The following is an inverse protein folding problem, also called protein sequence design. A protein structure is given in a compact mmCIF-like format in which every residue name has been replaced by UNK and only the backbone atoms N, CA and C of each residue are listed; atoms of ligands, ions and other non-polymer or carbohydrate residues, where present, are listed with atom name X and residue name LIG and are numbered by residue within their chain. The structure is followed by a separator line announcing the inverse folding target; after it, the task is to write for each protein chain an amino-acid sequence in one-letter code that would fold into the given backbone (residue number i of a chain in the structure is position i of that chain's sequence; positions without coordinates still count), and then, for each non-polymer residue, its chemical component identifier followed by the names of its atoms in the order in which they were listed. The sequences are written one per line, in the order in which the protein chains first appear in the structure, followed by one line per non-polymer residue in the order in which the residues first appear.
data_IF_121485995175
#
_entry.id   IF_121485995175
#
_cell.length_a   1.000
_cell.length_b   1.000
_cell.length_c   1.000
_cell.angle_alpha   90.00
_cell.angle_beta   90.00
_cell.angle_gamma   90.00
#
_symmetry.space_group_name_H-M   'P 1'
#
loop_
_entity.id
_entity.type
_entity.pdbx_description
1 polymer ?
#
# COMPACT_ATOMS: atom_id res chain seq x y z
N UNK A 1 -16.06 -9.08 -4.50
CA UNK A 1 -15.45 -8.28 -2.90
C UNK A 1 -15.69 -7.04 -2.86
N UNK A 2 -16.43 -6.95 -1.68
CA UNK A 2 -17.05 -5.28 -0.84
C UNK A 2 -15.65 -4.53 -0.87
N UNK A 3 -16.03 -3.27 -1.90
CA UNK A 3 -15.16 -2.04 -1.60
C UNK A 3 -15.63 -1.69 -0.68
N UNK A 4 -15.39 -1.76 1.00
CA UNK A 4 -15.67 -1.44 1.98
C UNK A 4 -14.78 -0.27 2.77
N UNK A 5 -14.84 0.63 2.37
CA UNK A 5 -14.08 1.72 2.72
C UNK A 5 -14.28 1.53 4.24
N UNK A 6 -14.05 0.90 5.34
CA UNK A 6 -14.19 1.28 6.82
C UNK A 6 -13.34 2.99 7.17
N UNK A 7 -13.98 3.90 7.82
CA UNK A 7 -13.67 4.52 8.77
C UNK A 7 -14.85 4.14 10.12
N UNK A 8 -13.80 3.80 11.24
CA UNK A 8 -14.27 3.61 12.21
C UNK A 8 -14.00 5.40 13.44
N UNK A 9 -15.27 5.43 13.37
CA UNK A 9 -15.17 7.05 14.46
C UNK A 9 -15.22 6.57 15.93
N UNK A 10 -14.92 6.68 16.70
CA UNK A 10 -14.39 6.80 18.49
C UNK A 10 -15.53 7.71 18.96
N UNK A 11 -16.89 7.72 19.39
CA UNK A 11 -17.39 8.46 19.69
C UNK A 11 -17.83 7.83 21.19
N UNK A 12 -17.61 9.10 22.29
CA UNK A 12 -18.24 8.34 23.33
C UNK A 12 -19.66 8.76 23.80
N UNK A 13 -20.70 7.61 24.32
CA UNK A 13 -21.89 7.58 25.05
C UNK A 13 -21.35 7.99 26.40
N UNK A 14 -22.21 9.16 26.97
CA UNK A 14 -22.38 8.99 28.28
C UNK A 14 -23.87 8.42 28.71
N UNK A 15 -23.61 7.55 29.25
CA UNK A 15 -25.10 6.98 30.01
C UNK A 15 -24.59 7.48 31.40
N UNK A 16 -26.04 8.28 31.95
CA UNK A 16 -26.03 9.06 32.87
C UNK A 16 -25.94 8.24 34.43
N UNK A 17 -25.61 7.03 34.25
CA UNK A 17 -25.26 6.41 35.32
C UNK A 17 -24.05 5.14 35.99
N UNK A 18 -23.12 6.30 35.11
CA UNK A 18 -22.42 4.66 35.01
C UNK A 18 -20.61 4.89 34.54
N UNK A 19 -19.79 5.24 35.81
CA UNK A 19 -18.33 6.31 35.60
C UNK A 19 -17.42 5.70 34.86
N UNK A 20 -17.93 4.74 33.81
CA UNK A 20 -16.66 3.90 32.96
C UNK A 20 -17.28 3.02 31.42
N UNK A 21 -17.51 4.03 30.42
CA UNK A 21 -18.01 3.13 29.03
C UNK A 21 -17.47 4.06 28.19
N UNK A 22 -16.32 3.21 27.75
CA UNK A 22 -15.73 3.65 26.10
C UNK A 22 -16.47 3.02 25.44
N UNK A 23 -17.85 3.25 24.76
CA UNK A 23 -18.37 2.59 23.60
C UNK A 23 -18.16 2.97 22.33
N UNK A 24 -16.76 2.02 21.53
CA UNK A 24 -16.47 2.08 20.27
C UNK A 24 -18.08 2.25 19.23
N UNK A 25 -17.89 2.83 18.77
CA UNK A 25 -19.12 3.52 17.52
C UNK A 25 -18.23 2.95 16.23
N UNK A 26 -18.74 1.98 15.81
CA UNK A 26 -18.36 1.70 14.30
C UNK A 26 -19.58 2.15 13.29
N UNK A 27 -18.88 3.68 12.54
CA UNK A 27 -19.47 4.38 11.70
C UNK A 27 -18.96 4.41 10.73
N UNK A 28 -19.51 2.93 9.79
CA UNK A 28 -19.01 2.93 8.51
C UNK A 28 -19.53 3.94 7.25
N UNK A 29 -18.68 4.75 6.51
CA UNK A 29 -18.83 5.40 5.63
C UNK A 29 -18.73 4.84 4.22
N UNK A 30 -19.90 4.99 3.22
CA UNK A 30 -19.86 4.13 2.13
C UNK A 30 -19.88 5.67 1.15
N UNK A 31 -18.87 6.18 1.06
CA UNK A 31 -18.45 7.12 -0.02
C UNK A 31 -18.69 7.08 -1.51
N UNK A 32 -19.75 6.36 -2.01
CA UNK A 32 -20.63 6.43 -3.14
C UNK A 32 -22.25 7.12 -2.43
N UNK A 33 -21.88 8.50 -3.22
CA UNK A 33 -23.73 8.96 -2.34
C UNK A 33 -23.62 9.12 -1.31
N UNK A 34 -23.11 10.63 -0.64
CA UNK A 34 -23.73 11.99 0.16
C UNK A 34 -25.14 11.23 1.14
N UNK A 35 -24.46 10.73 2.38
CA UNK A 35 -25.13 10.92 3.70
C UNK A 35 -24.06 11.11 4.49
N UNK A 36 -23.61 11.93 5.04
CA UNK A 36 -23.83 12.25 6.38
C UNK A 36 -24.63 11.51 7.41
N UNK A 37 -24.76 10.18 7.77
CA UNK A 37 -25.77 9.72 8.87
C UNK A 37 -25.01 10.19 9.86
N UNK A 38 -25.33 11.52 10.41
CA UNK A 38 -25.10 12.08 11.98
C UNK A 38 -26.02 11.23 12.39
N UNK A 39 -26.45 10.09 13.17
CA UNK A 39 -27.21 9.21 13.75
C UNK A 39 -27.06 10.03 14.74
N UNK A 40 -28.20 10.53 15.42
CA UNK A 40 -28.48 11.64 17.10
C UNK A 40 -27.42 11.95 17.71
N UNK A 41 -26.29 12.37 17.79
CA UNK A 41 -25.64 12.02 18.91
C UNK A 41 -26.25 13.17 19.75
N UNK A 42 -26.50 12.89 21.32
CA UNK A 42 -27.07 13.72 21.82
C UNK A 42 -26.43 15.09 21.79
N UNK A 43 -26.41 16.07 22.32
CA UNK A 43 -25.70 17.41 22.08
C UNK A 43 -24.08 17.97 23.25
N UNK A 44 -23.66 16.34 23.22
CA UNK A 44 -22.63 16.19 24.12
C UNK A 44 -21.65 15.25 23.92
N UNK A 45 -21.90 14.66 22.48
CA UNK A 45 -21.18 13.61 22.52
C UNK A 45 -19.44 14.54 21.75
N UNK A 46 -18.39 14.04 21.82
CA UNK A 46 -16.84 14.54 21.02
C UNK A 46 -16.54 13.37 20.30
N UNK A 47 -16.04 13.89 19.38
CA UNK A 47 -15.49 12.99 18.62
C UNK A 47 -13.59 12.65 19.05
N UNK A 48 -13.58 11.67 19.51
CA UNK A 48 -11.41 11.92 20.12
C UNK A 48 -10.57 11.44 18.99
N UNK A 49 -11.10 10.46 17.81
CA UNK A 49 -9.89 10.27 16.52
C UNK A 49 -10.64 9.71 15.53
N UNK A 50 -10.22 9.62 14.69
CA UNK A 50 -10.75 8.75 13.66
C UNK A 50 -9.91 7.78 12.75
N UNK A 51 -10.40 5.89 12.85
CA UNK A 51 -9.56 5.16 12.55
C UNK A 51 -10.18 4.93 11.33
N UNK A 52 -9.33 5.32 10.01
CA UNK A 52 -9.22 4.74 8.94
C UNK A 52 -8.60 6.06 8.13
N UNK A 53 -9.00 6.60 6.88
CA UNK A 53 -9.20 5.24 5.87
C UNK A 53 -8.40 4.68 5.52
N UNK A 54 -8.46 3.51 4.36
CA UNK A 54 -7.75 2.55 3.96
C UNK A 54 -7.01 3.31 2.52
N UNK A 55 -8.07 4.28 1.86
CA UNK A 55 -7.11 4.70 0.50
C UNK A 55 -6.78 6.00 0.86
N UNK A 56 -5.24 6.09 0.83
CA UNK A 56 -4.85 7.21 0.19
C UNK A 56 -5.15 8.50 0.25
N UNK A 57 -6.39 9.08 -1.02
CA UNK A 57 -6.72 10.34 -1.73
C UNK A 57 -7.99 10.41 -0.77
N UNK A 58 -8.51 9.64 0.09
CA UNK A 58 -9.58 9.19 1.04
C UNK A 58 -9.30 10.02 2.21
N UNK A 59 -8.32 9.08 2.59
CA UNK A 59 -7.56 9.78 4.17
C UNK A 59 -7.23 11.21 4.24
N UNK A 60 -6.83 11.39 2.90
CA UNK A 60 -5.80 13.17 2.90
C UNK A 60 -6.97 13.78 2.81
N UNK A 61 -8.36 14.07 2.45
CA UNK A 61 -9.28 14.48 2.01
C UNK A 61 -10.16 14.46 3.73
N UNK A 62 -10.19 13.30 4.49
CA UNK A 62 -10.57 13.49 6.19
C UNK A 62 -9.62 14.01 6.76
N UNK A 63 -8.33 13.73 6.53
CA UNK A 63 -7.02 14.30 7.71
C UNK A 63 -7.14 15.90 7.22
N UNK A 64 -7.53 16.65 6.36
CA UNK A 64 -7.52 17.93 6.10
C UNK A 64 -9.03 18.39 6.75
N UNK A 65 -9.83 18.02 6.43
CA UNK A 65 -10.91 18.28 7.05
C UNK A 65 -11.05 17.71 8.81
N UNK A 66 -10.74 17.04 8.85
CA UNK A 66 -10.75 17.22 10.89
C UNK A 66 -9.45 17.92 11.42
N UNK A 67 -8.52 17.92 10.57
CA UNK A 67 -7.08 18.19 11.38
C UNK A 67 -7.62 19.90 11.56
N UNK A 68 -9.21 21.08 11.03
CA UNK A 68 -9.31 21.90 10.97
C UNK A 68 -9.90 22.19 12.82
N UNK A 69 -10.64 20.91 12.77
CA UNK A 69 -11.31 20.46 14.51
C UNK A 69 -10.14 20.26 15.66
N UNK A 70 -8.52 19.86 15.02
CA UNK A 70 -7.73 18.93 15.68
C UNK A 70 -8.32 17.63 16.04
N UNK A 71 -8.77 16.96 15.34
CA UNK A 71 -9.44 15.59 15.66
C UNK A 71 -8.51 14.63 14.54
N UNK A 72 -7.43 14.17 15.30
CA UNK A 72 -6.76 13.26 15.01
C UNK A 72 -7.47 11.93 13.74
N UNK A 73 -6.24 11.14 12.89
CA UNK A 73 -6.44 10.56 12.11
C UNK A 73 -5.60 9.71 12.32
N UNK A 74 -5.66 8.40 12.27
CA UNK A 74 -4.63 7.07 12.36
C UNK A 74 -5.12 5.88 11.16
N UNK A 75 -4.23 6.02 10.24
CA UNK A 75 -4.70 5.23 9.58
C UNK A 75 -4.42 3.59 9.00
N UNK A 76 -4.52 2.95 9.05
CA UNK A 76 -4.12 1.38 9.36
C UNK A 76 -3.69 1.01 7.73
N UNK A 77 -3.93 1.55 6.36
CA UNK A 77 -3.55 1.42 5.10
C UNK A 77 -3.29 2.40 4.62
N UNK A 78 -3.09 3.47 4.48
CA UNK A 78 -2.85 4.65 3.58
C UNK A 78 -1.22 5.27 3.77
N UNK A 79 -0.36 4.69 2.27
CA UNK A 79 0.80 4.70 2.52
C UNK A 79 1.24 5.85 2.10
N UNK A 80 0.66 6.64 1.33
CA UNK A 80 1.30 8.03 0.32
C UNK A 80 1.99 8.69 1.10
N UNK A 81 3.28 9.02 0.87
CA UNK A 81 4.34 10.29 0.93
C UNK A 81 4.01 11.50 1.69
N UNK A 82 2.86 11.88 0.81
CA UNK A 82 2.06 12.78 1.18
C UNK A 82 1.28 13.17 2.37
N UNK A 83 1.14 12.59 2.94
CA UNK A 83 0.51 11.89 4.14
C UNK A 83 1.70 12.50 5.20
N UNK A 84 2.73 12.33 4.96
CA UNK A 84 4.20 12.52 5.75
C UNK A 84 4.39 13.76 6.08
N UNK A 85 3.63 15.40 5.52
CA UNK A 85 3.71 16.13 5.58
C UNK A 85 3.11 17.21 6.77
N UNK A 86 3.98 17.30 8.12
CA UNK A 86 3.13 17.40 9.48
C UNK A 86 2.64 19.32 8.78
N UNK A 87 2.96 19.94 8.16
CA UNK A 87 2.93 21.09 7.51
C UNK A 87 1.46 20.97 7.21
N UNK A 88 0.60 20.05 6.11
CA UNK A 88 -0.50 20.02 6.05
C UNK A 88 -1.32 18.87 6.54
N UNK A 89 -0.65 17.91 7.52
CA UNK A 89 -1.11 16.97 8.32
C UNK A 89 -0.87 16.37 9.56
N UNK A 90 -0.62 17.77 10.63
CA UNK A 90 -0.55 17.72 11.75
C UNK A 90 -1.25 16.51 12.54
N UNK A 91 -2.20 16.26 12.52
CA UNK A 91 -3.53 15.37 13.12
C UNK A 91 -3.02 14.02 12.96
N UNK A 92 -2.17 13.72 11.64
CA UNK A 92 -2.41 12.63 11.14
C UNK A 92 -1.30 11.21 11.44
N UNK A 93 -1.93 10.03 11.75
CA UNK A 93 -0.75 9.04 11.98
C UNK A 93 -1.35 7.97 11.30
N UNK A 94 -0.19 7.18 11.20
CA UNK A 94 -0.89 5.27 10.76
C UNK A 94 0.01 4.33 11.36
N UNK A 95 -0.46 3.39 11.03
CA UNK A 95 0.18 2.35 11.83
C UNK A 95 1.04 1.31 10.76
N UNK A 96 0.53 1.50 9.17
CA UNK A 96 1.51 1.04 7.99
C UNK A 96 2.84 2.09 8.08
N UNK A 97 3.74 1.18 6.96
CA UNK A 97 5.01 1.96 6.87
C UNK A 97 4.84 3.31 5.62
N UNK A 98 5.30 4.21 4.93
CA UNK A 98 5.08 5.07 4.01
C UNK A 98 5.63 4.22 2.81
N UNK A 99 4.84 5.05 1.50
CA UNK A 99 5.43 4.61 0.40
C UNK A 99 7.11 5.08 -0.03
N UNK A 100 7.56 6.03 1.04
CA UNK A 100 9.12 5.90 1.12
C UNK A 100 10.45 4.97 1.43
N UNK A 101 9.48 3.84 2.49
CA UNK A 101 9.87 2.86 2.79
C UNK A 101 9.82 1.96 1.88
N UNK A 102 8.97 1.62 1.36
CA UNK A 102 8.31 0.38 -0.07
C UNK A 102 9.30 0.80 -1.13
N UNK A 103 9.16 2.03 -1.75
CA UNK A 103 10.39 2.70 -3.04
C UNK A 103 12.06 1.84 -2.83
N UNK A 104 11.91 2.23 -1.29
CA UNK A 104 13.34 1.63 -0.68
C UNK A 104 13.86 0.07 -1.31
N UNK A 105 12.52 -0.81 -0.47
CA UNK A 105 12.43 -1.81 -0.61
C UNK A 105 12.58 -2.32 -2.11
N UNK A 106 11.40 -2.10 -3.05
CA UNK A 106 11.36 -2.39 -4.62
C UNK A 106 13.03 -1.91 -4.49
N UNK A 107 13.87 -1.07 -4.90
CA UNK A 107 15.21 -0.87 -5.37
C UNK A 107 16.01 -1.61 -4.70
N UNK A 108 15.73 -1.70 -3.35
CA UNK A 108 16.92 -2.97 -2.91
C UNK A 108 16.40 -4.18 -3.53
N UNK A 109 15.30 -4.79 -3.86
CA UNK A 109 15.11 -6.12 -4.91
C UNK A 109 15.76 -5.61 -6.23
N UNK A 110 15.43 -4.83 -6.91
CA UNK A 110 15.94 -4.69 -8.25
C UNK A 110 17.11 -4.44 -8.10
N UNK A 111 18.18 -4.19 -7.47
CA UNK A 111 19.39 -4.36 -7.07
C UNK A 111 20.06 -5.78 -6.56
N UNK A 112 19.44 -6.33 -6.17
CA UNK A 112 19.67 -7.55 -5.74
C UNK A 112 19.30 -8.75 -7.02
N UNK A 113 18.35 -8.57 -7.31
CA UNK A 113 17.95 -9.15 -8.68
C UNK A 113 18.87 -8.71 -10.15
N UNK A 114 19.09 -7.43 -9.88
CA UNK A 114 19.96 -6.62 -11.36
C UNK A 114 19.67 -6.39 -11.95
N UNK A 115 18.23 -5.93 -12.05
CA UNK A 115 17.42 -5.23 -12.62
C UNK A 115 17.58 -3.85 -12.83
N UNK A 116 18.28 -3.13 -13.77
CA UNK A 116 18.59 -2.23 -14.06
C UNK A 116 17.66 -1.44 -15.34
N UNK A 117 16.67 -2.03 -15.82
CA UNK A 117 15.86 -1.49 -16.89
C UNK A 117 14.69 -1.39 -16.96
N UNK A 118 13.88 -1.31 -16.46
CA UNK A 118 12.62 -1.42 -15.77
C UNK A 118 11.64 -0.33 -16.25
N UNK A 119 10.25 -0.87 -16.31
CA UNK A 119 9.13 0.15 -16.61
C UNK A 119 8.28 0.26 -15.07
N UNK A 120 8.16 1.74 -15.10
CA UNK A 120 7.10 1.69 -13.92
C UNK A 120 5.72 2.19 -14.79
N UNK A 121 4.53 1.72 -13.92
CA UNK A 121 3.22 2.13 -14.56
C UNK A 121 2.37 2.26 -13.29
N UNK A 122 1.45 3.57 -12.90
CA UNK A 122 0.74 3.62 -11.93
C UNK A 122 -0.62 4.03 -12.19
N UNK A 123 -1.60 3.63 -11.18
CA UNK A 123 -2.47 4.57 -11.05
C UNK A 123 -2.88 6.14 -11.02
N UNK A 124 -3.55 6.57 -11.90
CA UNK A 124 -3.57 7.92 -12.15
C UNK A 124 -4.37 8.33 -10.85
N UNK A 125 -3.97 8.33 -9.38
CA UNK A 125 -4.79 8.72 -7.99
C UNK A 125 -3.60 9.18 -7.30
N UNK A 126 -3.79 9.13 -6.07
CA UNK A 126 -3.05 9.91 -5.17
C UNK A 126 -2.11 8.86 -4.84
N UNK A 127 -3.04 7.51 -4.28
CA UNK A 127 -1.31 6.16 -4.06
C UNK A 127 -0.58 6.24 -5.45
N UNK A 128 -0.86 5.79 -5.88
CA UNK A 128 -0.10 6.05 -7.76
C UNK A 128 0.92 7.00 -7.83
N UNK A 129 0.19 7.77 -8.30
CA UNK A 129 1.30 8.98 -8.18
C UNK A 129 2.48 9.64 -6.86
N UNK A 130 2.11 9.20 -5.78
CA UNK A 130 3.01 9.84 -4.57
C UNK A 130 4.01 8.61 -4.78
N UNK A 131 3.37 7.00 -4.92
CA UNK A 131 4.77 5.76 -4.40
C UNK A 131 5.57 6.09 -5.79
N UNK A 132 4.98 6.17 -7.37
CA UNK A 132 6.19 6.33 -8.14
C UNK A 132 6.98 7.78 -8.21
N UNK A 133 6.69 8.82 -7.07
CA UNK A 133 6.86 9.64 -7.53
C UNK A 133 8.79 9.57 -6.10
N UNK A 134 8.30 8.80 -5.22
CA UNK A 134 8.70 7.81 -4.12
C UNK A 134 9.53 7.26 -4.97
N UNK A 135 9.44 6.24 -5.33
CA UNK A 135 10.79 5.15 -6.08
C UNK A 135 11.09 6.16 -7.19
N UNK A 136 11.11 6.99 -7.94
CA UNK A 136 12.11 7.78 -9.02
C UNK A 136 13.23 8.35 -7.95
N UNK A 137 12.86 8.69 -6.44
CA UNK A 137 13.56 10.01 -5.99
C UNK A 137 14.65 8.55 -5.42
N UNK A 138 14.14 7.57 -4.66
CA UNK A 138 15.23 6.50 -4.30
C UNK A 138 15.70 5.96 -5.40
N UNK A 139 15.51 5.73 -6.38
CA UNK A 139 16.20 5.27 -7.39
C UNK A 139 17.16 6.29 -7.44
N UNK A 140 16.78 7.57 -8.09
CA UNK A 140 18.19 9.04 -7.88
C UNK A 140 19.08 8.78 -6.97
N UNK A 141 18.51 8.62 -5.70
CA UNK A 141 19.67 9.21 -4.88
C UNK A 141 20.13 7.90 -4.22
N UNK A 142 19.93 6.38 -4.53
CA UNK A 142 21.03 5.31 -4.23
C UNK A 142 22.32 5.39 -5.22
N UNK A 143 23.17 5.73 -4.66
CA UNK A 143 25.25 5.93 -4.75
C UNK A 143 24.78 4.25 -5.28
N UNK A 144 24.82 3.74 -5.90
CA UNK A 144 25.65 2.63 -7.16
C UNK A 144 26.28 2.98 -8.08
N UNK A 145 27.48 1.97 -8.17
CA UNK A 145 27.65 1.72 -9.72
C UNK A 145 26.83 1.56 -10.91
N UNK A 146 25.75 0.88 -10.81
CA UNK A 146 24.98 0.70 -11.53
C UNK A 146 23.66 1.50 -11.29
N UNK A 147 23.11 2.33 -12.22
CA UNK A 147 21.89 3.46 -12.13
C UNK A 147 21.16 2.34 -12.79
N UNK A 148 19.46 2.56 -12.15
CA UNK A 148 18.01 1.91 -12.60
C UNK A 148 17.94 3.15 -13.41
N UNK A 149 17.66 2.27 -14.92
CA UNK A 149 17.27 2.97 -15.86
C UNK A 149 15.30 3.34 -16.00
N UNK A 150 14.66 3.85 -15.83
CA UNK A 150 13.01 3.25 -15.59
C UNK A 150 12.82 4.35 -17.44
N UNK A 151 12.44 3.08 -18.38
CA UNK A 151 12.40 3.12 -19.64
C UNK A 151 10.99 3.88 -20.62
N UNK A 152 9.96 3.25 -19.04
CA UNK A 152 8.60 3.11 -19.80
C UNK A 152 7.96 4.01 -18.18
N UNK A 153 7.68 5.25 -17.98
CA UNK A 153 7.06 5.65 -16.76
C UNK A 153 5.22 6.10 -17.44
N UNK A 154 4.43 5.48 -16.82
CA UNK A 154 3.13 6.17 -17.14
C UNK A 154 2.17 6.06 -16.57
N UNK A 155 1.04 6.67 -16.07
CA UNK A 155 -0.08 6.66 -15.26
C UNK A 155 -1.55 5.83 -15.92
N UNK A 156 -2.19 5.46 -15.67
CA UNK A 156 -3.39 4.83 -16.32
C UNK A 156 -4.56 4.86 -15.73
N UNK A 157 -5.45 4.92 -15.84
CA UNK A 157 -6.71 5.12 -15.08
C UNK A 157 -8.00 4.04 -15.57
N UNK A 158 -9.03 3.05 -14.69
CA UNK A 158 -9.56 2.76 -15.13
C UNK A 158 -10.77 3.21 -15.57
N UNK A 159 -11.07 4.69 -15.79
CA UNK A 159 -11.65 5.63 -16.57
C UNK A 159 -11.35 6.58 -17.64
N UNK A 160 -10.11 5.72 -17.79
CA UNK A 160 -9.76 6.09 -19.03
C UNK A 160 -10.10 5.60 -20.19
N UNK A 161 -9.76 6.04 -21.67
CA UNK A 161 -10.10 5.13 -22.71
C UNK A 161 -9.00 3.45 -22.92
N UNK A 162 -9.59 3.08 -23.63
CA UNK A 162 -8.97 1.99 -24.02
C UNK A 162 -7.92 1.75 -25.04
N UNK A 163 -7.67 3.18 -25.95
CA UNK A 163 -6.88 4.41 -26.36
C UNK A 163 -5.37 4.42 -25.72
N UNK A 164 -5.67 4.76 -24.73
CA UNK A 164 -4.50 4.91 -23.44
C UNK A 164 -3.94 3.69 -23.14
N UNK A 165 -4.38 2.51 -22.85
CA UNK A 165 -3.98 1.36 -22.30
C UNK A 165 -3.16 0.78 -23.91
N UNK A 166 -3.95 1.00 -24.89
CA UNK A 166 -2.86 0.62 -25.67
C UNK A 166 -1.86 0.79 -26.62
N UNK A 167 -1.82 2.40 -26.24
CA UNK A 167 -0.56 3.13 -26.22
C UNK A 167 0.15 2.90 -24.74
N UNK A 168 0.18 3.15 -24.27
CA UNK A 168 0.70 2.20 -23.21
C UNK A 168 1.57 0.73 -23.66
N UNK A 169 1.24 0.20 -23.99
CA UNK A 169 1.19 -1.12 -24.07
C UNK A 169 2.23 -0.94 -25.24
N UNK A 170 1.66 -0.47 -26.74
CA UNK A 170 2.74 -0.09 -27.72
C UNK A 170 4.17 0.41 -27.11
N UNK A 171 3.90 1.16 -26.04
CA UNK A 171 5.64 2.01 -25.89
C UNK A 171 6.12 0.71 -25.02
N UNK A 172 5.53 0.20 -24.08
CA UNK A 172 5.98 -1.43 -23.70
C UNK A 172 7.12 -2.07 -24.53
N UNK A 173 6.17 -2.40 -25.78
CA UNK A 173 6.79 -3.53 -26.47
C UNK A 173 7.67 -2.69 -27.23
N UNK A 174 8.42 -1.49 -26.92
CA UNK A 174 9.12 -0.71 -27.88
C UNK A 174 11.14 -0.85 -27.03
N UNK A 175 10.24 -1.41 -25.72
CA UNK A 175 11.67 -1.89 -25.06
C UNK A 175 11.81 -3.34 -24.91
N UNK A 176 12.11 -4.43 -25.52
CA UNK A 176 11.86 -5.58 -25.38
C UNK A 176 12.64 -6.20 -24.31
N UNK A 177 13.78 -5.32 -24.19
CA UNK A 177 14.46 -5.94 -23.06
C UNK A 177 14.22 -5.43 -21.44
N UNK A 178 13.14 -4.50 -21.11
CA UNK A 178 13.22 -4.18 -19.95
C UNK A 178 11.92 -5.35 -19.61
N UNK A 179 12.16 -6.34 -18.87
CA UNK A 179 11.28 -7.36 -18.63
C UNK A 179 10.61 -7.06 -17.46
N UNK A 180 11.07 -5.83 -16.37
CA UNK A 180 10.16 -5.90 -15.21
C UNK A 180 9.51 -4.48 -15.29
N UNK A 181 8.52 -4.96 -14.82
CA UNK A 181 7.29 -3.92 -14.60
C UNK A 181 7.01 -4.01 -13.16
N UNK A 182 7.41 -2.48 -13.12
CA UNK A 182 6.90 -1.93 -11.61
C UNK A 182 5.27 -1.82 -11.41
N UNK A 183 4.22 -2.15 -11.08
CA UNK A 183 2.89 -1.40 -11.00
C UNK A 183 2.31 -1.29 -9.74
N UNK A 184 2.79 0.13 -9.46
CA UNK A 184 2.02 0.65 -8.54
C UNK A 184 0.63 1.23 -9.15
N UNK A 185 -0.49 0.48 -8.37
CA UNK A 185 -1.69 0.06 -8.41
C UNK A 185 -2.27 0.11 -7.19
N UNK A 186 -3.52 0.83 -7.42
CA UNK A 186 -4.48 0.16 -6.44
C UNK A 186 -5.16 -1.04 -6.78
N UNK A 187 -5.84 -1.95 -5.76
CA UNK A 187 -6.56 -3.40 -6.27
C UNK A 187 -7.65 -3.53 -7.30
N UNK A 188 -8.34 -2.38 -7.63
CA UNK A 188 -9.05 -2.67 -8.86
C UNK A 188 -8.93 -1.88 -9.91
N UNK A 189 -7.73 -0.87 -10.06
CA UNK A 189 -7.04 -0.60 -11.07
C UNK A 189 -5.89 -1.82 -11.43
N UNK A 190 -5.19 -2.46 -10.48
CA UNK A 190 -4.84 -3.67 -10.91
C UNK A 190 -5.14 -4.56 -12.06
N UNK A 191 -6.63 -5.09 -11.27
CA UNK A 191 -7.45 -5.59 -12.06
C UNK A 191 -7.62 -5.47 -12.97
N UNK A 192 -8.11 -4.53 -13.88
CA UNK A 192 -8.00 -3.82 -14.74
C UNK A 192 -7.23 -3.55 -15.61
N UNK A 193 -5.92 -3.67 -15.27
CA UNK A 193 -4.04 -3.69 -16.28
C UNK A 193 -4.07 -4.65 -16.54
N UNK A 194 -4.60 -5.86 -15.62
CA UNK A 194 -4.23 -7.51 -16.03
C UNK A 194 -5.33 -7.98 -16.93
N UNK A 195 -6.67 -7.47 -16.91
CA UNK A 195 -7.83 -7.56 -18.37
C UNK A 195 -6.99 -6.64 -19.03
N UNK A 196 -6.85 -5.49 -19.29
CA UNK A 196 -6.37 -4.78 -20.66
C UNK A 196 -4.93 -5.72 -21.23
N UNK A 197 -3.74 -5.62 -20.22
CA UNK A 197 -3.09 -6.75 -20.83
C UNK A 197 -3.29 -8.00 -21.24
N UNK A 198 -3.62 -8.46 -21.15
CA UNK A 198 -4.81 -10.18 -21.75
C UNK A 198 -4.76 -9.48 -23.30
N UNK A 199 -5.70 -8.42 -23.05
CA UNK A 199 -6.25 -8.68 -24.49
C UNK A 199 -5.16 -7.89 -25.42
N UNK A 200 -4.56 -7.33 -25.07
CA UNK A 200 -3.62 -6.72 -25.87
C UNK A 200 -2.07 -7.87 -26.17
N UNK A 201 -2.14 -9.05 -25.48
CA UNK A 201 -1.33 -10.15 -25.35
C UNK A 201 0.07 -9.41 -25.06
N UNK A 202 0.30 -9.30 -24.02
CA UNK A 202 1.64 -8.43 -23.31
C UNK A 202 1.62 -10.06 -22.78
N UNK A 203 2.81 -10.65 -22.49
CA UNK A 203 3.46 -11.90 -22.38
C UNK A 203 4.73 -11.67 -21.88
N UNK A 204 5.07 -12.49 -20.50
CA UNK A 204 6.27 -12.86 -20.66
C UNK A 204 7.21 -11.79 -19.59
N UNK A 205 6.73 -10.95 -19.02
CA UNK A 205 6.94 -9.93 -18.03
C UNK A 205 7.17 -10.11 -16.09
N UNK A 206 8.19 -9.75 -15.50
CA UNK A 206 7.88 -10.19 -14.28
C UNK A 206 7.95 -8.98 -13.82
N UNK A 207 6.48 -9.40 -13.07
CA UNK A 207 6.22 -8.16 -12.22
C UNK A 207 6.56 -7.75 -10.79
N UNK A 208 6.08 -6.86 -10.08
CA UNK A 208 6.46 -6.32 -8.73
C UNK A 208 5.48 -5.54 -8.58
N UNK A 209 4.77 -6.04 -7.39
CA UNK A 209 3.45 -5.91 -6.82
C UNK A 209 4.04 -4.98 -5.78
N UNK A 210 2.46 -3.93 -5.80
CA UNK A 210 2.46 -2.92 -4.43
C UNK A 210 2.03 -3.62 -3.46
N UNK A 211 1.74 -3.44 -2.06
CA UNK A 211 0.94 -3.85 -0.89
C UNK A 211 -0.81 -3.72 -1.29
N UNK A 212 -1.03 -2.82 -2.09
CA UNK A 212 -2.64 -2.50 -2.33
C UNK A 212 -2.97 -3.86 -2.77
N UNK A 213 -1.62 -4.67 -3.88
CA UNK A 213 -3.02 -5.43 -5.06
C UNK A 213 -1.93 -6.75 -4.68
N UNK A 214 -0.70 -7.30 -4.12
CA UNK A 214 0.07 -8.04 -3.72
C UNK A 214 -0.71 -9.27 -2.53
N UNK A 215 -0.94 -10.73 -3.06
CA UNK A 215 -1.97 -11.35 -2.02
C UNK A 215 -2.76 -11.68 -2.98
N UNK A 216 -3.15 -10.65 -3.83
CA UNK A 216 -4.44 -10.98 -4.29
C UNK A 216 -4.76 -11.61 -5.61
N UNK A 217 -4.84 -13.27 -5.32
CA UNK A 217 -5.23 -13.94 -6.70
C UNK A 217 -6.14 -13.78 -7.65
N UNK A 218 -7.36 -12.92 -7.32
CA UNK A 218 -8.26 -12.18 -8.11
C UNK A 218 -7.68 -11.34 -9.34
N UNK A 219 -6.61 -10.12 -9.18
CA UNK A 219 -5.97 -9.47 -9.62
C UNK A 219 -5.54 -10.15 -10.64
N UNK A 220 -4.53 -11.70 -11.06
CA UNK A 220 -4.14 -11.96 -11.75
C UNK A 220 -5.12 -13.13 -12.46
N UNK A 221 -6.12 -13.78 -11.91
CA UNK A 221 -7.00 -14.94 -12.22
C UNK A 221 -7.10 -14.79 -14.19
N UNK A 222 -6.79 -15.84 -14.17
CA UNK A 222 -6.86 -16.01 -15.81
C UNK A 222 -5.79 -14.92 -17.02
N UNK A 223 -5.22 -15.09 -15.84
CA UNK A 223 -3.50 -14.26 -16.75
C UNK A 223 -2.13 -14.75 -16.50
N UNK A 224 -2.45 -16.05 -16.42
CA UNK A 224 -1.20 -16.55 -16.14
C UNK A 224 -0.09 -16.41 -17.42
N UNK A 225 -0.78 -16.39 -18.42
CA UNK A 225 0.34 -16.35 -19.76
C UNK A 225 1.00 -14.78 -19.78
N UNK A 226 0.49 -13.60 -18.83
CA UNK A 226 1.12 -12.36 -19.12
C UNK A 226 2.53 -12.04 -18.50
N UNK A 227 2.21 -12.97 -17.14
CA UNK A 227 3.62 -12.80 -16.34
C UNK A 227 4.29 -13.86 -16.17
N UNK A 228 5.78 -14.23 -16.28
CA UNK A 228 6.77 -15.24 -16.10
C UNK A 228 6.81 -15.25 -14.44
N UNK A 229 6.79 -14.23 -13.82
CA UNK A 229 6.68 -14.09 -12.14
C UNK A 229 6.58 -13.11 -11.81
N UNK A 230 5.34 -13.15 -9.88
CA UNK A 230 5.35 -11.53 -10.00
C UNK A 230 5.60 -11.73 -8.17
N UNK A 231 6.29 -11.33 -8.09
CA UNK A 231 7.23 -10.68 -6.73
C UNK A 231 6.24 -9.31 -5.78
N UNK A 232 5.82 -9.38 -4.63
CA UNK A 232 5.41 -8.33 -4.09
C UNK A 232 5.74 -8.03 -2.81
N UNK A 233 5.68 -7.15 -2.43
CA UNK A 233 5.89 -6.47 -0.98
C UNK A 233 4.59 -6.08 -0.62
N UNK A 234 4.48 -6.06 0.86
CA UNK A 234 2.89 -5.35 1.52
C UNK A 234 3.74 -6.24 2.92
N UNK A 235 3.27 -5.63 4.45
CA UNK A 235 3.46 -5.35 5.56
C UNK A 235 3.12 -6.84 5.74
N UNK A 236 4.24 -7.58 6.99
CA UNK A 236 3.82 -8.64 7.71
C UNK A 236 2.69 -8.83 7.71
N UNK A 237 1.56 -9.96 7.35
CA UNK A 237 0.60 -10.26 7.75
C UNK A 237 0.77 -11.09 9.31
N UNK A 238 -0.21 -10.98 10.16
CA UNK A 238 -0.46 -11.69 11.53
C UNK A 238 -1.70 -12.33 11.09
N UNK A 239 -1.05 -13.95 11.68
CA UNK A 239 -2.28 -14.79 12.01
C UNK A 239 -3.50 -14.48 13.05
N UNK A 240 -4.66 -14.48 13.08
CA UNK A 240 -5.68 -13.71 14.59
C UNK A 240 -6.59 -14.80 14.23
N UNK A 241 -6.36 -15.93 14.76
CA UNK A 241 -7.18 -17.37 14.91
C UNK A 241 -8.75 -16.66 15.83
N UNK A 242 -8.15 -15.88 16.44
CA UNK A 242 -9.51 -15.33 17.51
C UNK A 242 -10.35 -14.35 16.67
N UNK A 243 -10.00 -13.26 15.75
CA UNK A 243 -10.44 -12.84 15.24
C UNK A 243 -11.30 -13.56 13.84
N UNK A 244 -10.28 -14.16 13.41
CA UNK A 244 -10.94 -15.59 12.06
C UNK A 244 -12.64 -16.18 12.68
N UNK A 245 -12.73 -16.84 14.03
CA UNK A 245 -13.32 -17.13 14.73
C UNK A 245 -14.49 -16.68 14.84
N UNK A 246 -14.32 -15.24 15.42
CA UNK A 246 -15.37 -14.06 15.47
C UNK A 246 -16.10 -13.73 14.64
N UNK A 247 -15.15 -13.26 13.55
CA UNK A 247 -15.80 -13.00 11.94
C UNK A 247 -16.79 -14.30 11.45
N UNK A 248 -16.38 -15.19 11.44
CA UNK A 248 -16.88 -16.60 11.04
C UNK A 248 -18.76 -16.76 11.67
N UNK A 249 -18.36 -16.47 12.82
CA UNK A 249 -19.10 -16.39 13.59
C UNK A 249 -20.65 -15.19 13.50
N UNK A 250 -19.77 -14.11 13.37
CA UNK A 250 -20.66 -13.14 13.25
C UNK A 250 -21.73 -12.96 11.92
N UNK A 251 -20.49 -13.45 10.99
CA UNK A 251 -21.44 -13.65 9.61
C UNK A 251 -22.68 -14.56 9.23
N UNK A 252 -22.72 -15.44 10.58
CA UNK A 252 -23.90 -16.42 10.25
C UNK A 252 -24.72 -16.73 11.01
N UNK A 253 -24.04 -14.86 12.02
CA UNK A 253 -25.35 -14.26 13.01
C UNK A 253 -25.95 -13.28 11.86
N UNK A 254 -27.36 -13.06 12.04
CA UNK A 254 -27.80 -12.08 11.67
C UNK A 254 -27.95 -10.86 12.63
N UNK A 255 -26.60 -10.45 12.46
CA UNK A 255 -26.63 -9.33 13.92
C UNK A 255 -27.11 -7.91 13.47
N UNK A 256 -27.92 -7.40 13.93
CA UNK A 256 -28.80 -5.80 13.59
C UNK A 256 -27.81 -5.00 13.55
N UNK A 257 -26.38 -5.14 14.27
CA UNK A 257 -25.28 -4.41 14.25
C UNK A 257 -24.58 -4.24 13.25
N UNK A 258 -24.73 -5.01 12.13
CA UNK A 258 -24.13 -4.79 11.11
C UNK A 258 -24.72 -4.60 10.17
N UNK A 259 -25.23 -4.10 9.57
CA UNK A 259 -26.10 -3.62 8.75
C UNK A 259 -25.80 -4.37 6.91
N UNK A 260 -24.44 -4.80 6.51
CA UNK A 260 -23.82 -5.01 5.49
C UNK A 260 -23.85 -6.80 5.97
N UNK A 261 -24.25 -7.49 6.94
CA UNK A 261 -23.98 -8.33 6.93
C UNK A 261 -24.39 -9.66 5.70
N UNK A 262 -26.27 -8.91 5.62
CA UNK A 262 -27.14 -9.63 4.45
C UNK A 262 -26.09 -9.40 3.38
N UNK A 263 -25.42 -8.18 2.69
CA UNK A 263 -24.93 -8.28 1.81
C UNK A 263 -23.71 -9.40 1.52
N UNK A 264 -22.73 -9.32 2.78
CA UNK A 264 -21.86 -9.97 2.85
C UNK A 264 -22.06 -11.77 2.82
N UNK A 265 -23.01 -12.38 3.02
CA UNK A 265 -23.75 -13.81 2.99
C UNK A 265 -24.34 -13.67 1.71
N UNK A 266 -24.29 -12.71 1.08
CA UNK A 266 -24.86 -13.02 -0.48
C UNK A 266 -23.94 -12.78 -0.94
N UNK A 267 -22.78 -13.08 -0.74
CA UNK A 267 -21.56 -12.39 -1.58
C UNK A 267 -20.19 -13.72 -1.65
N UNK A 268 -20.86 -14.35 -0.16
CA UNK A 268 -19.81 -15.60 0.62
C UNK A 268 -20.60 -16.44 0.09
N UNK A 269 -19.58 -17.51 -0.72
CA UNK A 269 -19.75 -18.66 -1.36
C UNK A 269 -19.91 -19.77 0.00
N UNK A 270 -20.28 -19.16 1.25
CA UNK A 270 -20.45 -19.91 3.05
C UNK A 270 -21.86 -20.56 2.91
N UNK A 271 -22.60 -20.36 2.20
CA UNK A 271 -24.04 -20.14 2.23
C UNK A 271 -24.78 -22.15 2.70
N UNK A 272 -23.60 -22.60 1.52
CA UNK A 272 -24.22 -24.26 1.33
C UNK A 272 -22.80 -25.15 2.03
N UNK A 273 -21.50 -24.59 2.66
CA UNK A 273 -20.56 -25.46 2.88
C UNK A 273 -20.01 -25.36 4.37
N UNK A 274 -19.61 -26.22 4.63
CA UNK A 274 -19.32 -26.73 6.37
C UNK A 274 -18.05 -25.75 6.98
N UNK A 275 -17.98 -25.51 8.38
CA UNK A 275 -17.59 -24.70 8.57
C UNK A 275 -15.88 -24.72 8.45
N UNK A 276 -15.51 -25.74 8.29
CA UNK A 276 -13.99 -25.54 8.33
C UNK A 276 -13.78 -25.55 6.78
N UNK A 277 -14.92 -25.58 5.71
CA UNK A 277 -14.32 -25.33 4.15
C UNK A 277 -14.61 -23.89 4.32
N UNK A 278 -15.61 -23.05 4.90
CA UNK A 278 -15.64 -21.63 5.41
C UNK A 278 -14.34 -20.93 5.77
N UNK A 279 -13.55 -21.65 6.68
CA UNK A 279 -12.51 -20.94 7.70
C UNK A 279 -11.29 -21.36 6.45
N UNK A 280 -10.97 -22.08 5.66
CA UNK A 280 -9.79 -22.86 4.79
C UNK A 280 -10.10 -21.49 3.44
N UNK A 281 -11.53 -21.07 3.52
CA UNK A 281 -11.87 -20.12 2.26
C UNK A 281 -11.40 -18.30 2.53
N UNK A 282 -11.84 -18.44 4.10
CA UNK A 282 -12.08 -17.15 4.62
C UNK A 282 -10.97 -16.70 5.01
N UNK A 283 -10.10 -16.40 4.27
CA UNK A 283 -8.61 -15.02 5.26
C UNK A 283 -9.20 -14.02 4.83
N UNK A 284 -8.75 -12.98 6.08
CA UNK A 284 -8.74 -11.56 6.51
C UNK A 284 -7.58 -11.40 5.57
N UNK A 285 -7.83 -9.81 4.89
CA UNK A 285 -6.82 -8.97 4.09
C UNK A 285 -5.11 -8.53 4.82
N UNK A 286 -4.93 -9.49 6.08
CA UNK A 286 -4.02 -9.15 6.64
C UNK A 286 -3.81 -7.35 7.38
N UNK A 287 -5.18 -6.62 7.09
CA UNK A 287 -4.56 -5.42 7.75
C UNK A 287 -5.52 -5.43 9.36
N UNK A 288 -6.04 -6.18 9.89
CA UNK A 288 -7.07 -6.71 10.73
C UNK A 288 -5.83 -5.95 12.01
N UNK A 289 -4.71 -6.62 12.03
CA UNK A 289 -4.04 -6.27 13.07
C UNK A 289 -3.35 -4.56 13.27
N UNK A 290 -3.44 -3.94 11.66
CA UNK A 290 -2.87 -2.96 12.11
C UNK A 290 -4.31 -1.85 12.33
N UNK A 291 -5.26 -2.65 11.89
CA UNK A 291 -6.56 -1.48 12.15
C UNK A 291 -6.78 -1.87 13.86
N UNK A 292 -6.67 -2.65 14.35
CA UNK A 292 -6.09 -2.98 16.02
C UNK A 292 -5.65 -1.92 16.63
N UNK A 293 -4.47 -2.06 15.81
CA UNK A 293 -2.88 -1.48 16.44
C UNK A 293 -3.42 0.18 16.32
N UNK A 294 -4.19 1.13 15.45
CA UNK A 294 -4.92 1.53 15.22
C UNK A 294 -5.43 2.27 16.61
N UNK A 295 -6.43 1.50 16.87
CA UNK A 295 -7.91 1.51 17.94
C UNK A 295 -6.39 1.72 19.22
N UNK A 296 -5.87 0.52 19.57
CA UNK A 296 -5.06 0.51 20.60
C UNK A 296 -3.95 1.86 20.90
N UNK A 297 -3.69 2.66 19.87
CA UNK A 297 -2.94 3.50 19.74
C UNK A 297 -3.90 4.69 20.49
N UNK A 298 -4.91 5.03 20.01
CA UNK A 298 -6.01 6.16 20.56
C UNK A 298 -6.18 6.02 21.61
N UNK A 299 -6.70 4.49 22.22
CA UNK A 299 -6.87 3.83 23.91
C UNK A 299 -5.68 4.04 24.61
N UNK A 300 -4.48 3.83 24.74
CA UNK A 300 -3.51 4.07 25.03
C UNK A 300 -3.09 5.49 25.62
N UNK A 301 -3.31 6.52 24.62
CA UNK A 301 -3.19 7.95 24.53
C UNK A 301 -4.22 8.33 25.36
N UNK A 302 -5.52 7.86 25.37
CA UNK A 302 -6.50 8.17 26.18
C UNK A 302 -6.37 7.87 27.57
N UNK A 303 -6.01 6.56 27.88
CA UNK A 303 -5.23 6.18 29.50
C UNK A 303 -4.43 7.05 29.79
N UNK A 304 -3.19 7.35 29.34
CA UNK A 304 -2.25 8.71 29.32
C UNK A 304 -3.17 10.05 29.30
N UNK A 305 -3.75 10.52 29.13
CA UNK A 305 -4.12 11.50 29.13
C UNK A 305 -5.29 12.14 29.74
N UNK A 306 -5.72 10.93 30.55
CA UNK A 306 -6.86 10.68 31.79
C UNK A 306 -6.25 10.16 32.93
N UNK A 307 -4.53 10.30 32.71
CA UNK A 307 -4.18 9.41 33.90
C UNK A 307 -4.75 8.27 34.41
N UNK A 308 -4.77 7.66 33.86
CA UNK A 308 -5.42 6.47 34.40
C UNK A 308 -4.41 5.28 35.15
N UNK A 309 -4.48 4.69 36.30
CA UNK A 309 -4.38 2.82 36.51
C UNK A 309 -5.42 2.10 36.17
N UNK A 310 -4.96 0.88 36.26
CA UNK A 310 -5.66 -0.16 36.28
C UNK A 310 -7.45 -0.35 36.83
N UNK A 311 -7.47 0.56 37.46
CA UNK A 311 -9.19 0.87 38.14
C UNK A 311 -9.62 1.82 37.64
N UNK A 312 -8.86 3.19 37.79
CA UNK A 312 -9.25 4.28 38.17
C UNK A 312 -8.28 5.27 36.84
N UNK A 313 -9.55 6.41 36.71
CA UNK A 313 -8.73 7.47 36.13
C UNK A 313 -8.68 8.51 36.99
N UNK A 314 -7.94 9.15 37.28
CA UNK A 314 -7.33 10.30 38.47
C UNK A 314 -7.81 11.46 37.35
N UNK A 315 -8.05 11.82 36.34
CA UNK A 315 -8.98 12.80 35.07
C UNK A 315 -10.55 12.68 34.88
N UNK A 316 -11.05 13.09 35.00
CA UNK A 316 -12.42 13.02 34.27
C UNK A 316 -12.20 13.58 32.68
N UNK A 317 -13.21 12.77 31.61
CA UNK A 317 -13.15 13.24 30.72
C UNK A 317 -13.81 14.94 30.33
N UNK A 318 -14.39 14.82 31.43
CA UNK A 318 -14.92 17.16 30.93
C UNK A 318 -13.60 17.69 31.25
N UNK A 319 -12.70 17.24 32.04
CA UNK A 319 -11.56 18.26 32.70
C UNK A 319 -9.79 17.97 32.10
N UNK A 320 -10.59 17.50 30.66
CA UNK A 320 -9.61 17.68 29.60
C UNK A 320 -9.90 18.37 28.12
N UNK A 321 -8.68 18.90 27.73
CA UNK A 321 -9.16 19.31 26.20
C UNK A 321 -8.89 17.71 25.11
N UNK A 322 -9.85 17.52 24.85
CA UNK A 322 -9.58 16.68 23.54
C UNK A 322 -8.70 16.89 22.37
N UNK A 323 -8.35 18.44 21.99
CA UNK A 323 -7.21 18.74 21.02
C UNK A 323 -5.83 18.02 21.75
N UNK A 324 -5.79 18.28 22.78
CA UNK A 324 -4.17 17.38 23.32
C UNK A 324 -3.71 16.20 23.16
N UNK A 325 -5.36 15.27 22.61
CA UNK A 325 -5.06 14.29 22.19
C UNK A 325 -4.12 13.81 21.10
N UNK A 326 -3.57 14.52 20.25
CA UNK A 326 -2.67 14.39 19.27
C UNK A 326 -1.18 14.54 19.72
N UNK A 327 -0.79 14.97 20.96
CA UNK A 327 0.27 15.07 21.69
C UNK A 327 0.49 13.62 22.57
N UNK A 328 -0.16 13.01 23.24
CA UNK A 328 -0.59 11.96 23.75
C UNK A 328 -0.45 10.71 22.84
N UNK A 329 -1.12 10.56 21.37
CA UNK A 329 -1.06 9.77 20.16
C UNK A 329 0.04 10.00 20.03
N UNK A 330 1.26 10.77 19.92
CA UNK A 330 2.81 11.23 19.44
C UNK A 330 3.46 10.20 20.23
N UNK A 331 3.28 10.51 21.63
CA UNK A 331 4.16 9.51 22.41
C UNK A 331 3.80 8.33 23.07
N UNK A 332 2.83 7.81 21.87
CA UNK A 332 2.42 6.15 22.37
C UNK A 332 3.70 5.59 22.14
N UNK A 333 3.86 4.18 23.01
CA UNK A 333 5.03 3.15 22.84
C UNK A 333 3.90 1.45 23.43
N UNK A 334 4.09 1.21 22.72
CA UNK A 334 3.39 -0.15 23.29
C UNK A 334 3.87 -1.53 21.82
N UNK A 335 3.76 -2.89 22.94
CA UNK A 335 3.75 -4.28 21.70
C UNK A 335 1.95 -4.22 21.05
N UNK A 336 2.38 -4.00 19.60
CA UNK A 336 0.83 -3.88 18.82
C UNK A 336 0.30 -5.39 18.26
N UNK A 337 -0.77 -5.53 17.87
CA UNK A 337 -1.41 -6.33 17.41
C UNK A 337 -0.48 -7.73 16.14
N UNK A 338 0.22 -6.25 15.22
CA UNK A 338 1.18 -6.27 14.23
C UNK A 338 2.48 -7.33 15.22
N UNK A 339 2.47 -7.35 15.98
CA UNK A 339 4.04 -7.97 16.94
C UNK A 339 4.71 -6.98 16.57
N UNK A 340 4.99 -6.10 16.21
CA UNK A 340 5.55 -5.07 15.89
C UNK A 340 5.62 -3.73 17.44
N UNK A 341 6.53 -2.65 17.61
CA UNK A 341 6.27 -1.79 18.63
C UNK A 341 6.10 -0.88 17.57
N UNK A 342 4.66 -0.12 18.44
CA UNK A 342 4.33 0.49 18.04
C UNK A 342 4.46 2.00 18.58
N UNK A 343 4.82 2.74 17.35
CA UNK A 343 5.03 4.52 18.10
C UNK A 343 5.42 5.40 16.61
N UNK A 344 5.09 6.46 17.33
CA UNK A 344 5.00 7.26 15.57
C UNK A 344 6.07 8.24 16.05
N UNK A 345 7.26 8.21 14.45
CA UNK A 345 8.07 9.09 14.46
C UNK A 345 7.17 10.71 14.27
N UNK A 346 8.66 11.31 13.95
CA UNK A 346 8.03 13.05 13.73
C UNK A 346 6.95 12.74 12.52
N UNK A 347 7.27 12.01 11.49
CA UNK A 347 6.03 12.48 10.34
C UNK A 347 5.24 11.50 10.62
N UNK A 348 4.55 11.09 12.40
CA UNK A 348 3.60 10.54 12.48
C UNK A 348 3.55 8.34 12.05
N UNK A 349 4.21 8.57 11.59
CA UNK A 349 4.41 6.80 10.73
C UNK A 349 5.31 6.23 11.53
N UNK A 350 4.43 4.76 12.11
CA UNK A 350 5.56 3.52 13.04
C UNK A 350 7.19 2.61 11.78
N UNK A 351 7.64 2.37 12.91
CA UNK A 351 8.67 1.62 11.83
C UNK A 351 8.61 0.43 10.74
N UNK A 352 8.80 0.71 10.15
CA UNK A 352 8.33 -0.40 8.54
C UNK A 352 9.16 -1.48 8.24
N UNK A 353 8.08 -2.69 8.10
CA UNK A 353 9.26 -3.50 7.30
C UNK A 353 8.36 -4.27 6.30
N UNK A 354 8.90 -5.16 5.38
CA UNK A 354 8.13 -5.57 4.13
C UNK A 354 8.48 -7.22 4.45
N UNK A 355 7.37 -8.02 4.24
CA UNK A 355 7.34 -9.38 3.37
C UNK A 355 7.48 -9.29 2.19
N UNK A 356 8.76 -10.30 1.63
CA UNK A 356 8.62 -10.59 0.46
C UNK A 356 7.71 -11.69 -0.36
N UNK A 357 6.79 -11.61 -1.10
CA UNK A 357 5.83 -12.48 -1.32
C UNK A 357 6.46 -13.04 -3.10
N UNK A 358 6.18 -14.28 -3.06
CA UNK A 358 6.00 -14.76 -4.52
C UNK A 358 4.92 -15.23 -5.33
N UNK A 359 4.34 -14.82 -6.19
CA UNK A 359 3.11 -16.05 -6.28
C UNK A 359 3.66 -17.26 -7.31
N UNK A 360 3.39 -18.45 -6.62
CA UNK A 360 3.78 -19.80 -7.56
C UNK A 360 2.53 -20.00 -8.22
N UNK A 361 3.09 -20.05 -9.27
CA UNK A 361 1.89 -20.20 -10.80
C UNK A 361 1.13 -21.64 -10.55
N UNK A 362 1.72 -22.80 -9.83
CA UNK A 362 1.14 -24.06 -9.96
C UNK A 362 0.13 -24.03 -8.83
N UNK A 363 0.58 -23.73 -7.87
CA UNK A 363 -0.35 -23.38 -6.66
C UNK A 363 -1.95 -22.24 -6.31
N UNK A 364 -1.20 -21.50 -7.21
CA UNK A 364 -1.73 -19.93 -7.62
C UNK A 364 -2.27 -19.44 -6.19
N UNK A 365 -0.70 -19.16 -5.14
CA UNK A 365 -0.70 -19.10 -4.48
C UNK A 365 0.75 -17.75 -4.04
N UNK A 366 0.09 -17.24 -2.86
CA UNK A 366 1.50 -16.16 -2.78
C UNK A 366 2.37 -16.76 -1.90
N UNK A 367 3.61 -17.34 -1.75
CA UNK A 367 4.41 -17.72 -1.00
C UNK A 367 5.63 -17.13 -0.01
N UNK A 368 5.55 -16.54 1.00
CA UNK A 368 6.36 -15.56 1.56
C UNK A 368 8.54 -16.36 1.34
N UNK A 369 8.41 -15.35 0.58
CA UNK A 369 10.03 -15.83 0.18
C UNK A 369 11.28 -14.85 0.78
N UNK A 370 10.84 -14.18 1.91
CA UNK A 370 11.43 -13.11 2.41
C UNK A 370 11.12 -12.10 2.98
N UNK A 371 12.02 -11.20 3.85
CA UNK A 371 11.81 -9.73 4.24
C UNK A 371 12.53 -8.63 4.28
N UNK A 372 11.60 -7.69 3.94
CA UNK A 372 13.00 -6.56 3.88
C UNK A 372 13.14 -5.19 5.03
N UNK A 373 13.90 -4.82 5.77
CA UNK A 373 13.91 -3.82 6.92
C UNK A 373 14.43 -3.02 6.19
N UNK A 374 14.92 -1.62 6.90
CA UNK A 374 15.71 -0.56 6.44
C UNK A 374 17.39 -1.30 6.55
N UNK A 375 17.12 -1.89 6.97
CA UNK A 375 18.89 -2.01 7.36
C UNK A 375 19.20 -3.51 6.59
N UNK A 376 18.14 -4.54 5.88
CA UNK A 376 18.54 -5.55 5.02
C UNK A 376 17.30 -6.01 4.49
N UNK A 377 17.82 -6.17 3.12
CA UNK A 377 16.58 -7.55 2.27
C UNK A 377 17.45 -9.01 2.65
N UNK A 378 16.65 -10.18 2.96
CA UNK A 378 16.77 -11.21 3.11
C UNK A 378 16.10 -11.91 2.30
N UNK A 379 15.93 -13.10 1.42
CA UNK A 379 15.38 -13.72 1.01
C UNK A 379 16.28 -15.25 0.82
N UNK A 380 14.70 -16.45 0.69
CA UNK A 380 14.93 -17.53 0.85
C UNK A 380 15.06 -17.65 -1.00
N UNK A 381 15.51 -18.09 -1.87
CA UNK A 381 15.21 -18.05 -3.16
C UNK A 381 14.79 -19.68 -3.31
N UNK A 382 14.91 -20.85 -2.49
CA UNK A 382 14.64 -22.18 -2.20
C UNK A 382 13.47 -22.82 -2.19
N UNK A 383 12.46 -21.20 -2.39
CA UNK A 383 11.47 -21.41 -2.08
C UNK A 383 10.15 -20.95 -3.71
N UNK A 384 11.47 -20.91 -4.21
CA UNK A 384 10.64 -20.72 -5.96
C UNK A 384 10.66 -21.58 -6.38
N UNK A 385 9.44 -22.52 -6.73
CA UNK A 385 8.94 -23.64 -6.88
C UNK A 385 9.77 -24.04 -9.18
N UNK A 386 9.85 -23.15 -9.41
CA UNK A 386 11.14 -23.82 -11.14
C UNK A 386 11.81 -22.56 -11.28
N UNK A 387 13.06 -23.66 -11.12
CA UNK A 387 14.41 -22.89 -11.93
C UNK A 387 14.21 -23.42 -13.00
N UNK A 388 13.90 -22.25 -13.78
CA UNK A 388 14.50 -22.32 -15.60
C UNK A 388 15.85 -21.99 -15.21
N UNK A 389 16.25 -22.05 -17.04
CA UNK A 389 17.66 -21.00 -17.14
C UNK A 389 17.72 -19.97 -16.95
N UNK A 390 16.88 -19.09 -16.86
CA UNK A 390 17.21 -17.95 -16.42
C UNK A 390 16.59 -17.61 -14.97
N UNK A 391 16.98 -18.77 -13.98
CA UNK A 391 16.85 -18.70 -12.88
C UNK A 391 17.71 -17.39 -11.80
N UNK A 392 17.01 -17.28 -10.93
CA UNK A 392 15.83 -17.04 -10.48
C UNK A 392 15.08 -15.96 -11.13
N UNK A 393 15.41 -15.01 -12.17
CA UNK A 393 14.00 -14.61 -13.18
C UNK A 393 15.20 -13.95 -14.31
N UNK A 394 14.19 -13.72 -15.31
CA UNK A 394 14.92 -12.95 -16.93
C UNK A 394 15.59 -11.78 -16.21
N UNK A 395 16.91 -11.64 -17.20
CA UNK A 395 17.76 -10.36 -16.74
C UNK A 395 16.56 -9.25 -17.19
N UNK A 396 16.78 -8.07 -17.01
CA UNK A 396 16.57 -7.02 -17.52
C UNK A 396 17.41 -5.72 -17.07
N UNK A 397 18.17 -5.83 -18.29
CA UNK A 397 19.52 -5.12 -18.71
C UNK A 397 19.34 -4.19 -20.05
N UNK A 398 19.81 -3.14 -19.99
CA UNK A 398 19.69 -2.57 -21.17
C UNK A 398 20.66 -2.88 -22.20
N UNK A 399 21.94 -3.63 -21.54
CA UNK A 399 22.94 -4.45 -22.77
C UNK A 399 23.81 -5.56 -22.14
N UNK A 400 23.70 -6.48 -22.81
CA UNK A 400 24.67 -7.05 -22.48
C UNK A 400 26.08 -6.91 -21.81
N UNK A 401 26.25 -7.74 -20.65
CA UNK A 401 27.74 -7.13 -20.11
C UNK A 401 28.49 -7.23 -20.80
N UNK A 402 29.66 -6.59 -20.92
CA UNK A 402 30.91 -6.42 -21.64
C UNK A 402 31.79 -7.79 -21.29
N UNK A 403 32.60 -8.17 -22.37
CA UNK A 403 33.19 -9.62 -22.18
C UNK A 403 35.25 -8.70 -21.36
N UNK A 404 35.13 -9.50 -20.87
CA UNK A 404 36.48 -9.13 -19.62
C UNK A 404 37.27 -8.56 -20.83
N UNK A 405 37.65 -7.20 -20.52
CA UNK A 405 39.17 -6.67 -21.32
C UNK A 405 37.79 -6.05 -22.81
N UNK A 406 36.58 -5.84 -22.64
CA UNK A 406 36.23 -4.94 -23.85
C UNK A 406 35.04 -4.06 -22.68
N UNK A 407 34.80 -2.67 -23.40
CA UNK A 407 33.91 -1.64 -22.68
C UNK A 407 33.13 -1.56 -23.66
N UNK A 408 32.07 -0.96 -23.32
CA UNK A 408 30.45 -0.71 -24.30
C UNK A 408 30.38 0.78 -24.00
N UNK A 409 30.89 1.57 -24.70
CA UNK A 409 31.05 2.92 -25.33
C UNK A 409 29.33 3.53 -25.62
N UNK A 410 28.85 4.07 -24.53
CA UNK A 410 27.42 4.81 -24.96
C UNK A 410 27.72 6.25 -25.61
N UNK A 411 27.14 6.43 -26.65
CA UNK A 411 26.95 7.60 -27.39
C UNK A 411 25.60 8.34 -27.56
N UNK A 412 25.80 8.88 -26.21
CA UNK A 412 24.08 9.63 -26.58
C UNK A 412 24.74 10.92 -26.98
N UNK A 413 24.06 11.04 -28.58
CA UNK A 413 23.51 11.97 -29.58
C UNK A 413 22.56 12.97 -28.85
N UNK A 414 23.09 14.24 -27.80
CA UNK A 414 22.78 14.84 -27.14
C UNK A 414 21.96 15.81 -28.45
N UNK A 415 20.52 15.77 -29.12
CA UNK A 415 20.28 16.99 -29.94
C UNK A 415 20.15 18.35 -29.21
N UNK A 416 20.39 19.13 -28.93
CA UNK A 416 20.29 20.51 -28.40
C UNK A 416 19.41 21.15 -29.31
N UNK A 417 18.49 21.42 -29.71
CA UNK A 417 17.95 22.22 -30.03
C UNK A 417 17.68 23.62 -29.40
N UNK A 418 18.74 24.47 -30.19
CA UNK A 418 18.78 25.97 -29.99
C UNK A 418 18.11 26.28 -31.01
N UNK A 419 16.99 27.07 -31.08
CA UNK A 419 15.94 28.14 -31.19
C UNK A 419 16.81 29.25 -30.64
N UNK A 420 17.90 29.86 -31.71
CA UNK A 420 17.80 31.35 -32.37
C UNK A 420 18.06 31.42 -33.34
N UNK A 421 16.72 32.84 -34.15
CA UNK A 421 17.46 33.20 -34.93
C UNK A 421 16.80 32.13 -36.45
N UNK A 422 15.64 31.46 -36.75
CA UNK A 422 15.54 31.35 -38.57
C UNK A 422 16.11 30.32 -38.63
N UNK A 423 17.30 30.13 -38.22
CA UNK A 423 18.14 28.43 -38.73
C UNK A 423 18.46 27.47 -38.01
N UNK A 424 18.01 26.45 -38.33
CA UNK A 424 18.83 25.19 -37.86
C UNK A 424 19.99 25.26 -38.25
N UNK A 425 21.04 24.77 -37.17
CA UNK A 425 22.16 24.53 -37.55
C UNK A 425 22.42 22.96 -36.68
N UNK A 426 22.73 22.15 -37.52
CA UNK A 426 22.97 20.45 -36.85
C UNK A 426 24.35 20.63 -36.44
N UNK A 427 25.04 20.47 -35.29
CA UNK A 427 26.23 20.36 -35.05
C UNK A 427 26.13 18.84 -34.49
N UNK A 428 27.06 18.08 -35.52
CA UNK A 428 27.64 16.70 -35.53
C UNK A 428 28.83 16.83 -34.75
N UNK A 429 29.21 15.83 -33.54
CA UNK A 429 30.97 16.01 -32.82
C UNK A 429 30.69 14.73 -33.35
N UNK A 430 31.91 14.58 -33.90
CA UNK A 430 32.37 13.02 -34.59
C UNK A 430 33.58 12.98 -33.06
N UNK A 431 33.70 12.65 -32.11
CA UNK A 431 34.36 12.30 -31.51
C UNK A 431 35.72 11.49 -31.97
N UNK A 432 37.04 11.95 -31.75
CA UNK A 432 38.06 11.33 -32.06
C UNK A 432 38.19 9.93 -31.22
N UNK A 433 39.23 9.06 -32.06
CA UNK A 433 39.71 8.07 -31.06
C UNK A 433 40.79 8.09 -30.32
N UNK A 434 40.97 7.96 -29.16
CA UNK A 434 42.04 7.78 -28.30
C UNK A 434 42.08 6.27 -27.48
N UNK A 435 43.17 5.56 -27.90
CA UNK A 435 43.87 4.48 -26.99
C UNK A 435 43.28 4.05 -26.60
#
# INVERSE_FOLDING_TARGET
MINTKLLFVLTRFCCENSSSCIQVSMVLFLIKNTLLYLGCCSSKSRTAAIVGAAFSGVTMATASLTGLFHVPVISYASTSRLLSDRSRFQYFYRTVPSDNLQAQAITSLLHEFRWHFVIVLASDNEYGRSGVTALKQTIQNYTTRVQICVVVDELFSRKGSQYEMTRIFRKIQQFPRAKVIILYAEFPDAVYFFKEAKMASLRNYVFIATDSWVGSTEVVQGSSDIFQAIIGLRPPIVSMPKFDDYFLKTLKENNSRNPWASECNKSLICSDKSVERCQSEVHHDGYVAYILDAVFSVAHALHAMLSCDEKVCAKKWRDVDIRDLSQFIQNVSFVGYSQENIFFNEEGTTKGRYDVYYLDKESSKYIKVGSWSQTALSLNLSRISQPGPDFPFPASICSNYCRKGTSVLFVFTVLRLSLLSGQVKAYSRRALRAI
#
